data_IF_173444078923
#
_entry.id   IF_173444078923
#
_cell.length_a   1.000
_cell.length_b   1.000
_cell.length_c   1.000
_cell.angle_alpha   90.00
_cell.angle_beta   90.00
_cell.angle_gamma   90.00
#
_symmetry.space_group_name_H-M   'P 1'
#
loop_
_entity.id
_entity.type
_entity.pdbx_description
1 polymer ?
#
# COMPACT_ATOMS: atom_id res chain seq x y z
N UNK A 1 -7.53 8.43 65.59
CA UNK A 1 -7.59 8.44 64.37
C UNK A 1 -6.88 8.50 62.85
N UNK A 2 -5.96 7.42 62.91
CA UNK A 2 -5.01 7.71 61.68
C UNK A 2 -5.96 7.99 60.13
N UNK A 3 -5.53 9.29 59.42
CA UNK A 3 -6.15 9.25 58.34
C UNK A 3 -5.84 8.30 57.05
N UNK A 4 -6.54 7.77 56.19
CA UNK A 4 -6.05 6.80 54.75
C UNK A 4 -6.69 7.99 53.78
N UNK A 5 -5.23 8.95 53.16
CA UNK A 5 -5.80 8.81 52.10
C UNK A 5 -5.62 8.04 50.32
N UNK A 6 -6.77 8.00 50.50
CA UNK A 6 -6.35 7.16 48.91
C UNK A 6 -5.93 7.50 48.00
N UNK A 7 -4.99 7.47 47.33
CA UNK A 7 -4.40 8.01 46.11
C UNK A 7 -4.93 6.82 45.20
N UNK A 8 -5.76 7.94 44.44
CA UNK A 8 -6.48 7.35 43.02
C UNK A 8 -5.47 7.50 42.02
N UNK A 9 -4.56 6.71 41.50
CA UNK A 9 -3.68 6.80 40.72
C UNK A 9 -4.14 6.33 39.32
N UNK A 10 -4.43 7.27 38.32
CA UNK A 10 -5.25 7.45 37.41
C UNK A 10 -3.74 7.03 36.41
N UNK A 11 -4.45 5.39 36.05
CA UNK A 11 -3.91 4.87 34.69
C UNK A 11 -3.96 5.41 33.59
N UNK A 12 -3.23 6.54 33.39
CA UNK A 12 -3.18 7.22 32.01
C UNK A 12 -2.93 6.01 31.19
N UNK A 13 -3.60 5.40 31.01
CA UNK A 13 -3.06 4.21 29.87
C UNK A 13 -2.90 5.25 28.32
N UNK A 14 -1.69 5.97 28.04
CA UNK A 14 -0.98 6.32 27.07
C UNK A 14 -2.21 5.74 25.69
N UNK A 15 -3.13 6.44 25.25
CA UNK A 15 -3.85 6.40 23.96
C UNK A 15 -2.54 5.98 23.05
N UNK A 16 -1.88 5.13 22.71
CA UNK A 16 -0.55 4.91 21.80
C UNK A 16 -1.54 5.02 20.50
N UNK A 17 -1.22 6.46 19.90
CA UNK A 17 -2.21 6.97 18.74
C UNK A 17 -1.53 5.96 17.54
N UNK A 18 -1.82 4.77 17.43
CA UNK A 18 -1.05 4.30 15.48
C UNK A 18 -1.70 5.32 14.67
N UNK A 19 -1.16 5.80 14.44
CA UNK A 19 -1.68 7.01 13.26
C UNK A 19 -0.42 7.94 13.07
N UNK A 20 -0.36 8.48 11.70
CA UNK A 20 0.78 9.74 11.37
C UNK A 20 0.83 11.00 12.67
N UNK A 21 1.22 11.66 12.34
CA UNK A 21 1.51 12.57 13.83
C UNK A 21 2.25 14.40 12.90
N UNK A 22 1.31 15.25 13.51
CA UNK A 22 1.51 16.64 12.70
C UNK A 22 1.39 16.48 11.53
N UNK A 23 2.26 17.40 10.82
CA UNK A 23 2.02 17.66 9.16
C UNK A 23 2.17 16.82 8.05
N UNK A 24 2.14 16.93 7.34
CA UNK A 24 1.96 15.52 6.39
C UNK A 24 1.60 16.94 5.03
N UNK A 25 2.49 16.45 3.66
CA UNK A 25 2.05 16.87 2.13
C UNK A 25 3.09 18.02 2.83
N UNK A 26 3.47 18.79 1.15
CA UNK A 26 3.79 20.57 1.55
C UNK A 26 3.22 21.40 1.83
N UNK A 27 4.01 22.49 2.45
CA UNK A 27 3.28 23.20 3.53
C UNK A 27 3.47 24.49 2.32
N UNK A 28 4.25 24.62 1.48
CA UNK A 28 3.41 25.79 0.24
C UNK A 28 2.64 25.44 -0.91
N UNK A 29 1.51 25.14 -0.91
CA UNK A 29 0.43 24.75 -1.81
C UNK A 29 0.81 25.10 -3.50
N UNK A 30 0.77 23.82 -4.06
CA UNK A 30 1.10 24.17 -5.55
C UNK A 30 0.22 25.52 -5.80
N UNK A 31 -0.99 25.99 -5.95
CA UNK A 31 -1.44 27.04 -6.00
C UNK A 31 -0.56 28.36 -6.29
N UNK A 32 0.38 28.41 -4.76
CA UNK A 32 0.81 29.85 -4.99
C UNK A 32 1.96 29.73 -5.79
N UNK A 33 2.35 28.67 -6.52
CA UNK A 33 3.69 28.27 -7.48
C UNK A 33 3.45 28.80 -8.28
N UNK A 34 3.58 30.16 -8.72
CA UNK A 34 2.92 30.93 -9.62
C UNK A 34 4.27 30.86 -11.24
N UNK A 35 5.40 30.10 -10.75
CA UNK A 35 6.55 30.18 -12.13
C UNK A 35 6.37 29.23 -12.96
N UNK A 36 6.08 29.50 -14.38
CA UNK A 36 5.66 28.29 -14.99
C UNK A 36 6.89 27.76 -15.68
N UNK A 37 7.11 26.64 -15.44
CA UNK A 37 8.29 25.96 -16.09
C UNK A 37 7.82 24.80 -17.13
N UNK A 38 7.26 25.62 -18.31
CA UNK A 38 6.98 24.69 -19.29
C UNK A 38 7.48 23.95 -20.36
N UNK A 39 7.87 22.83 -20.64
CA UNK A 39 8.32 21.68 -21.10
C UNK A 39 8.64 22.09 -22.60
N UNK A 40 7.36 22.71 -23.31
CA UNK A 40 7.90 22.82 -24.56
C UNK A 40 8.94 24.10 -25.25
N UNK A 41 8.71 24.62 -23.83
CA UNK A 41 10.52 25.45 -23.90
C UNK A 41 11.75 24.98 -24.05
N UNK A 42 11.59 23.68 -23.12
CA UNK A 42 13.30 23.37 -23.14
C UNK A 42 12.83 21.35 -24.31
N UNK A 43 12.24 21.98 -25.13
CA UNK A 43 12.29 20.82 -26.46
C UNK A 43 10.98 19.85 -26.48
N UNK A 44 10.58 19.88 -25.44
CA UNK A 44 9.14 19.30 -25.21
C UNK A 44 8.46 19.41 -26.72
N UNK A 45 7.49 18.40 -26.57
CA UNK A 45 6.44 18.32 -27.53
C UNK A 45 5.26 17.50 -27.36
N UNK A 46 4.40 17.85 -27.46
CA UNK A 46 2.75 17.44 -27.22
C UNK A 46 2.45 16.47 -28.43
N UNK A 47 3.15 15.85 -28.73
CA UNK A 47 2.37 14.68 -29.78
C UNK A 47 2.60 13.18 -29.92
N UNK A 48 2.14 13.03 -28.70
CA UNK A 48 2.66 11.49 -28.24
C UNK A 48 3.35 10.86 -28.96
N UNK A 49 4.77 10.99 -30.00
CA UNK A 49 5.94 10.59 -30.56
C UNK A 49 7.07 11.36 -30.36
N UNK A 50 7.29 12.33 -29.44
CA UNK A 50 8.58 12.87 -29.06
C UNK A 50 8.65 12.36 -27.95
N UNK A 51 10.28 11.76 -27.65
CA UNK A 51 10.74 11.85 -26.02
C UNK A 51 10.58 12.97 -25.14
N UNK A 52 9.30 12.98 -24.18
CA UNK A 52 9.75 14.09 -23.22
C UNK A 52 10.69 13.98 -22.34
N UNK A 53 11.59 13.09 -21.92
CA UNK A 53 12.08 12.59 -21.05
C UNK A 53 13.19 13.80 -20.77
N UNK A 54 13.98 14.18 -22.04
CA UNK A 54 15.08 15.16 -22.33
C UNK A 54 14.60 17.04 -21.60
N UNK A 55 13.75 17.04 -22.12
CA UNK A 55 12.78 18.37 -21.92
C UNK A 55 12.31 18.16 -20.67
N UNK A 56 12.11 17.31 -19.84
CA UNK A 56 11.50 17.18 -18.47
C UNK A 56 12.69 17.47 -17.52
N UNK A 57 13.62 16.74 -18.17
CA UNK A 57 14.95 16.66 -17.54
C UNK A 57 16.15 18.63 -17.53
N UNK A 58 15.30 18.61 -18.76
CA UNK A 58 15.93 20.13 -18.72
C UNK A 58 15.30 21.30 -18.03
N UNK A 59 13.77 21.12 -18.15
CA UNK A 59 13.39 21.87 -17.63
C UNK A 59 13.28 22.15 -16.35
N UNK A 60 13.96 20.72 -15.32
CA UNK A 60 14.40 20.57 -14.20
C UNK A 60 15.00 21.23 -13.88
N UNK A 61 16.30 21.48 -14.60
CA UNK A 61 17.62 21.50 -14.60
C UNK A 61 17.59 23.36 -14.90
N UNK A 62 17.04 23.70 -15.66
CA UNK A 62 17.32 24.92 -16.13
C UNK A 62 16.19 25.94 -15.54
N UNK A 63 15.40 25.86 -15.42
CA UNK A 63 14.43 26.23 -14.76
C UNK A 63 13.88 26.25 -13.59
N UNK A 64 13.54 24.71 -12.95
CA UNK A 64 13.09 24.53 -12.19
C UNK A 64 13.79 24.91 -10.69
N UNK A 65 15.12 24.20 -10.97
CA UNK A 65 16.28 24.30 -9.72
C UNK A 65 16.23 25.94 -9.44
N UNK A 66 16.58 26.78 -10.41
CA UNK A 66 16.66 28.25 -9.91
C UNK A 66 15.27 28.96 -9.52
N UNK A 67 14.08 28.64 -10.04
CA UNK A 67 13.02 29.28 -9.29
C UNK A 67 12.68 28.30 -8.58
N UNK A 68 12.39 28.76 -7.34
CA UNK A 68 10.89 27.89 -6.52
C UNK A 68 9.96 28.74 -6.43
N UNK A 69 9.04 27.84 -6.27
CA UNK A 69 7.66 28.50 -6.33
C UNK A 69 7.29 28.04 -7.95
N UNK A 70 7.94 27.09 -8.45
CA UNK A 70 7.54 27.04 -10.01
C UNK A 70 6.55 25.39 -10.38
N UNK A 71 6.15 25.41 -11.28
CA UNK A 71 4.86 24.49 -12.14
C UNK A 71 5.44 24.00 -13.27
N UNK A 72 5.23 22.76 -13.64
CA UNK A 72 5.34 22.23 -14.72
C UNK A 72 4.15 22.10 -15.80
N UNK A 73 3.96 21.88 -16.84
CA UNK A 73 2.55 21.65 -17.86
C UNK A 73 1.72 20.99 -18.43
N UNK A 74 1.04 21.10 -19.12
CA UNK A 74 0.13 20.31 -19.57
C UNK A 74 0.58 19.77 -21.10
N UNK A 75 -0.15 18.62 -21.59
CA UNK A 75 0.06 18.07 -22.39
C UNK A 75 -0.36 16.61 -22.60
N UNK A 76 0.28 15.73 -23.97
CA UNK A 76 0.13 14.24 -23.80
C UNK A 76 1.56 13.51 -24.79
N UNK A 77 2.17 13.37 -24.12
CA UNK A 77 3.81 12.92 -24.24
C UNK A 77 3.89 11.16 -23.89
N UNK A 78 5.16 11.29 -25.31
CA UNK A 78 5.72 9.83 -24.89
C UNK A 78 6.53 10.03 -24.13
N UNK A 79 7.26 8.82 -23.31
CA UNK A 79 8.28 8.78 -22.25
C UNK A 79 8.91 8.08 -22.66
N UNK A 80 9.92 7.88 -23.71
CA UNK A 80 10.75 7.12 -24.11
C UNK A 80 12.34 6.49 -23.86
N UNK A 81 12.40 7.74 -22.28
CA UNK A 81 13.69 7.42 -21.43
C UNK A 81 13.50 7.74 -19.87
N UNK A 82 13.92 6.91 -19.14
CA UNK A 82 14.09 7.18 -17.76
C UNK A 82 14.54 8.51 -17.28
N UNK A 83 13.72 9.07 -16.54
CA UNK A 83 13.72 10.51 -16.14
C UNK A 83 13.97 10.20 -14.08
N UNK A 84 15.49 10.68 -14.18
CA UNK A 84 15.28 10.82 -12.48
C UNK A 84 15.40 12.81 -12.38
N UNK A 85 14.78 12.85 -11.59
CA UNK A 85 14.67 14.44 -11.21
C UNK A 85 15.15 14.30 -9.57
N UNK A 86 16.06 15.09 -9.42
CA UNK A 86 16.78 15.23 -8.19
C UNK A 86 17.41 16.54 -7.59
N UNK A 87 17.23 16.04 -5.96
CA UNK A 87 17.12 17.46 -5.15
C UNK A 87 16.39 18.74 -5.58
N UNK A 88 15.56 18.47 -6.41
CA UNK A 88 14.13 19.81 -5.83
C UNK A 88 13.49 20.18 -5.18
N UNK A 89 13.58 21.45 -4.59
CA UNK A 89 13.02 21.85 -3.31
C UNK A 89 11.74 23.22 -3.76
N UNK A 90 10.60 22.74 -3.16
CA UNK A 90 9.60 23.81 -3.43
C UNK A 90 8.99 24.49 -4.40
N UNK A 91 8.68 23.35 -5.65
CA UNK A 91 7.93 23.06 -6.58
C UNK A 91 7.02 22.38 -7.07
N UNK A 92 6.21 22.14 -7.50
CA UNK A 92 5.24 21.15 -8.21
C UNK A 92 5.67 20.85 -9.83
N UNK A 93 5.24 19.49 -9.93
CA UNK A 93 4.97 18.88 -11.54
C UNK A 93 3.24 18.60 -11.33
N UNK A 94 3.10 19.15 -12.39
CA UNK A 94 1.22 19.50 -12.72
C UNK A 94 1.52 19.06 -13.88
N UNK A 95 0.67 17.36 -13.72
CA UNK A 95 0.21 16.56 -14.42
C UNK A 95 -1.27 16.64 -15.16
N UNK A 96 -1.37 17.34 -16.22
CA UNK A 96 -2.79 17.92 -16.91
C UNK A 96 -3.44 16.78 -17.57
N UNK A 97 -2.81 16.40 -18.23
CA UNK A 97 -2.56 15.39 -20.14
C UNK A 97 -2.22 13.89 -19.34
N UNK A 98 -1.85 13.51 -20.54
CA UNK A 98 -1.37 12.09 -20.64
C UNK A 98 0.44 11.76 -20.65
N UNK A 99 0.96 10.74 -19.44
CA UNK A 99 2.35 10.54 -20.54
C UNK A 99 2.24 9.34 -20.46
N UNK A 100 2.97 8.64 -21.61
CA UNK A 100 2.93 6.84 -22.03
C UNK A 100 3.52 6.83 -22.08
N UNK A 101 3.86 5.67 -21.53
CA UNK A 101 5.61 4.95 -21.13
C UNK A 101 5.84 4.36 -22.51
N UNK A 102 6.92 4.32 -23.24
CA UNK A 102 7.28 3.67 -24.82
C UNK A 102 7.63 2.11 -23.76
N UNK A 103 6.76 1.36 -24.71
CA UNK A 103 7.43 -0.39 -24.90
C UNK A 103 8.68 -0.34 -25.48
N UNK A 104 8.71 0.30 -26.36
CA UNK A 104 9.72 0.21 -27.46
C UNK A 104 11.70 0.54 -26.75
N UNK A 105 10.85 1.51 -25.71
CA UNK A 105 12.19 2.31 -24.85
C UNK A 105 12.68 1.19 -24.00
N UNK A 106 12.05 0.40 -23.63
CA UNK A 106 12.27 -1.22 -22.37
C UNK A 106 12.86 -1.99 -23.23
N UNK A 107 12.64 -2.18 -24.49
CA UNK A 107 13.13 -3.36 -25.26
C UNK A 107 14.98 -2.94 -25.66
N UNK A 108 15.00 -1.56 -25.97
CA UNK A 108 16.04 -0.92 -26.07
C UNK A 108 17.17 -0.62 -25.12
N UNK A 109 16.67 -0.80 -23.82
CA UNK A 109 16.88 -0.62 -22.36
C UNK A 109 16.62 1.06 -21.99
N UNK A 110 16.53 2.27 -23.00
CA UNK A 110 16.40 3.24 -22.61
C UNK A 110 15.66 3.73 -21.95
N UNK A 111 14.63 2.80 -20.97
CA UNK A 111 13.45 2.71 -19.80
C UNK A 111 13.67 1.01 -19.02
N UNK A 112 14.34 1.56 -18.18
CA UNK A 112 14.79 0.51 -17.31
C UNK A 112 14.69 1.06 -15.31
N UNK A 113 14.39 -0.42 -14.64
CA UNK A 113 14.25 -0.20 -13.27
C UNK A 113 12.88 0.82 -12.55
N UNK A 114 12.97 2.27 -13.29
CA UNK A 114 11.82 3.25 -13.35
C UNK A 114 11.69 3.85 -14.47
N UNK A 115 10.07 4.05 -14.65
CA UNK A 115 10.03 5.25 -15.76
C UNK A 115 10.19 7.07 -15.15
N UNK A 116 9.08 7.27 -14.30
CA UNK A 116 9.93 8.27 -13.57
C UNK A 116 10.20 8.23 -12.03
N UNK A 117 11.25 8.96 -11.35
CA UNK A 117 11.88 9.02 -10.59
C UNK A 117 11.97 10.29 -9.63
N UNK A 118 11.06 11.15 -8.62
CA UNK A 118 11.46 12.18 -7.52
C UNK A 118 12.51 11.78 -6.67
N UNK A 119 13.77 12.02 -6.66
CA UNK A 119 14.47 11.92 -5.54
C UNK A 119 14.78 12.75 -4.47
N UNK A 120 15.28 12.73 -3.18
CA UNK A 120 15.66 14.00 -2.57
C UNK A 120 14.71 15.34 -2.99
N UNK A 121 13.37 15.28 -3.04
CA UNK A 121 12.59 16.03 -3.33
C UNK A 121 12.73 16.83 -1.68
N UNK A 122 12.25 18.29 -1.65
CA UNK A 122 11.36 18.71 -0.50
C UNK A 122 10.69 19.82 -0.87
N UNK A 123 9.43 19.88 -0.08
CA UNK A 123 8.63 20.89 -0.36
C UNK A 123 7.74 20.43 -2.14
N UNK A 124 7.37 19.43 -2.20
CA UNK A 124 6.90 18.97 -3.39
C UNK A 124 5.59 18.21 -3.71
N UNK A 125 4.78 18.93 -4.79
CA UNK A 125 3.86 18.25 -5.00
C UNK A 125 3.72 17.80 -6.58
N UNK A 126 3.38 16.61 -6.54
CA UNK A 126 2.84 15.74 -8.04
C UNK A 126 1.42 15.77 -8.18
N UNK A 127 0.62 16.57 -8.93
CA UNK A 127 -0.56 16.40 -9.33
C UNK A 127 -1.20 16.50 -10.71
N UNK A 128 -2.57 16.84 -10.40
CA UNK A 128 -3.28 17.46 -11.35
C UNK A 128 -4.17 18.52 -11.39
N UNK A 129 -4.05 19.43 -11.63
CA UNK A 129 -5.56 20.24 -12.17
C UNK A 129 -6.78 19.73 -11.92
N UNK A 130 -6.74 19.42 -13.19
CA UNK A 130 -8.05 18.67 -13.51
C UNK A 130 -8.45 17.24 -13.39
N UNK A 131 -7.63 16.44 -12.50
CA UNK A 131 -8.36 15.11 -12.47
C UNK A 131 -8.12 14.25 -13.35
N UNK A 132 -7.00 14.37 -15.04
CA UNK A 132 -7.08 13.64 -15.44
C UNK A 132 -6.07 13.41 -15.86
N UNK A 133 -4.84 13.99 -15.42
CA UNK A 133 -3.36 13.73 -15.12
C UNK A 133 -3.38 12.13 -14.92
N UNK A 134 -2.36 11.58 -16.32
CA UNK A 134 -2.14 9.92 -15.92
C UNK A 134 -0.84 9.46 -16.80
N UNK A 135 -0.54 8.50 -16.04
CA UNK A 135 0.42 7.79 -16.73
C UNK A 135 0.03 6.29 -16.92
N UNK A 136 0.35 6.30 -18.33
CA UNK A 136 0.50 5.05 -18.66
C UNK A 136 0.99 4.15 -19.34
N UNK A 137 1.16 2.65 -18.48
CA UNK A 137 2.36 1.64 -18.41
C UNK A 137 2.34 1.45 -20.06
N UNK A 138 1.76 0.86 -20.76
CA UNK A 138 1.51 -0.17 -21.35
C UNK A 138 1.77 -1.65 -21.39
N UNK A 139 1.55 -2.14 -19.94
CA UNK A 139 2.45 -3.18 -19.61
C UNK A 139 1.90 -4.40 -19.74
N UNK A 140 0.77 -4.45 -20.59
CA UNK A 140 0.36 -5.77 -21.32
C UNK A 140 1.33 -5.81 -22.31
N UNK A 141 1.84 -4.88 -23.37
CA UNK A 141 2.92 -5.11 -24.31
C UNK A 141 4.46 -6.04 -24.18
N UNK A 142 4.18 -5.80 -22.55
CA UNK A 142 5.33 -6.76 -21.80
C UNK A 142 5.05 -8.33 -21.31
N UNK A 143 3.93 -8.25 -21.36
CA UNK A 143 3.32 -9.75 -20.74
C UNK A 143 2.87 -10.43 -22.61
N UNK A 144 2.63 -9.39 -23.39
CA UNK A 144 2.74 -10.13 -24.88
C UNK A 144 4.04 -10.46 -25.43
N UNK A 145 5.02 -10.16 -24.57
CA UNK A 145 6.32 -10.61 -24.99
C UNK A 145 6.97 -11.82 -24.97
N UNK A 146 7.35 -12.55 -26.39
CA UNK A 146 7.48 -14.62 -25.94
C UNK A 146 9.11 -14.27 -25.68
N UNK A 147 9.23 -15.27 -24.32
CA UNK A 147 10.66 -16.21 -24.30
C UNK A 147 10.66 -14.96 -23.16
N UNK A 148 10.21 -13.93 -22.32
CA UNK A 148 10.55 -13.34 -21.30
C UNK A 148 10.39 -14.81 -19.91
N UNK A 149 10.76 -15.49 -19.48
CA UNK A 149 10.16 -15.92 -18.02
C UNK A 149 10.20 -15.10 -16.84
N UNK A 150 10.01 -14.44 -16.43
CA UNK A 150 9.54 -13.18 -15.40
C UNK A 150 9.67 -11.88 -15.88
N UNK A 151 9.41 -11.27 -14.52
CA UNK A 151 9.24 -9.07 -14.68
C UNK A 151 10.42 -8.89 -14.63
N UNK A 152 11.94 -9.56 -14.94
CA UNK A 152 12.86 -9.29 -14.68
C UNK A 152 13.44 -8.07 -15.42
N UNK A 153 13.68 -6.74 -14.80
CA UNK A 153 13.99 -5.47 -15.32
C UNK A 153 12.76 -4.83 -16.01
N UNK A 154 11.79 -5.56 -15.76
CA UNK A 154 10.42 -4.67 -16.03
C UNK A 154 10.30 -3.26 -15.45
N UNK A 155 10.37 -1.73 -15.98
CA UNK A 155 9.97 -0.50 -14.93
C UNK A 155 8.76 -0.86 -14.36
N UNK A 156 8.79 -0.03 -13.16
CA UNK A 156 7.90 0.59 -12.20
C UNK A 156 7.40 1.71 -13.02
N UNK A 157 6.55 2.50 -12.84
CA UNK A 157 5.63 3.64 -13.22
C UNK A 157 6.50 4.96 -12.48
N UNK A 158 6.11 5.04 -11.30
CA UNK A 158 6.75 6.15 -10.68
C UNK A 158 7.38 5.89 -8.99
N UNK A 159 8.79 6.56 -9.14
CA UNK A 159 9.45 6.37 -7.52
C UNK A 159 9.47 8.03 -7.33
N UNK A 160 9.00 7.78 -5.55
CA UNK A 160 9.45 9.23 -4.86
C UNK A 160 10.24 8.52 -3.83
N UNK A 161 11.61 8.80 -4.09
CA UNK A 161 12.48 8.19 -2.80
C UNK A 161 13.49 9.54 -2.13
N UNK A 162 13.74 9.11 -1.06
CA UNK A 162 14.35 10.11 0.47
C UNK A 162 13.92 11.33 0.21
N UNK A 163 12.67 11.41 0.27
CA UNK A 163 11.70 12.66 -0.02
C UNK A 163 10.83 13.21 1.21
N UNK A 164 10.97 14.55 1.75
CA UNK A 164 10.64 15.34 2.66
C UNK A 164 9.23 16.35 2.62
N UNK A 165 8.00 16.54 3.38
CA UNK A 165 6.90 17.54 2.71
C UNK A 165 6.55 17.24 1.72
N UNK A 166 5.95 16.25 1.18
CA UNK A 166 5.71 16.11 -0.31
C UNK A 166 3.96 15.48 -0.24
N UNK A 167 3.38 15.90 -1.67
CA UNK A 167 2.38 15.33 -1.86
C UNK A 167 2.47 14.49 -3.37
N UNK A 168 1.61 13.52 -3.19
CA UNK A 168 1.03 12.73 -4.64
C UNK A 168 0.23 12.64 -4.73
N UNK A 169 -1.08 13.27 -5.57
CA UNK A 169 -2.55 13.17 -5.67
C UNK A 169 -3.25 13.51 -7.04
N UNK A 170 -4.16 13.09 -7.23
CA UNK A 170 -5.34 13.34 -8.05
C UNK A 170 -5.12 13.27 -9.23
N UNK A 171 -4.00 12.00 -9.55
CA UNK A 171 -3.44 11.17 -10.81
C UNK A 171 -3.81 9.88 -11.10
N UNK A 172 -3.72 9.52 -12.17
CA UNK A 172 -4.18 8.21 -12.57
C UNK A 172 -2.70 6.98 -12.50
N UNK A 173 -2.75 5.35 -12.35
CA UNK A 173 -1.88 5.53 -12.72
C UNK A 173 -2.13 3.75 -13.46
N UNK A 174 -1.94 3.68 -14.24
CA UNK A 174 -2.46 2.94 -15.27
C UNK A 174 -1.66 1.81 -16.22
N UNK A 175 -1.71 0.52 -16.08
CA UNK A 175 -1.13 -0.87 -16.79
C UNK A 175 0.49 -0.89 -16.70
N UNK A 176 0.81 -0.67 -15.47
CA UNK A 176 2.34 -0.42 -14.83
C UNK A 176 2.80 -1.72 -15.36
N UNK A 177 3.94 -1.86 -16.48
CA UNK A 177 4.84 -3.03 -16.46
C UNK A 177 5.10 -3.92 -15.14
N UNK A 178 5.26 -3.12 -13.87
CA UNK A 178 6.01 -4.00 -12.75
C UNK A 178 5.34 -3.29 -11.88
N UNK A 179 5.28 -2.46 -10.91
CA UNK A 179 4.74 -1.67 -9.87
C UNK A 179 4.19 -0.21 -10.11
N UNK A 180 3.46 0.40 -9.57
CA UNK A 180 2.50 1.90 -10.47
C UNK A 180 3.48 2.77 -9.19
N UNK A 181 2.84 2.66 -7.72
CA UNK A 181 3.67 3.96 -7.38
C UNK A 181 4.64 3.22 -6.15
N UNK A 182 5.84 3.75 -5.88
CA UNK A 182 7.12 3.05 -5.14
C UNK A 182 7.18 4.69 -3.93
N UNK A 183 6.99 4.73 -2.88
CA UNK A 183 7.30 5.73 -1.85
C UNK A 183 8.62 4.79 -1.06
N UNK A 184 9.85 5.63 -1.12
CA UNK A 184 11.19 4.70 -0.27
C UNK A 184 11.03 6.04 0.42
N UNK A 185 11.63 5.23 2.21
CA UNK A 185 12.00 6.59 3.31
C UNK A 185 11.88 8.16 2.70
N UNK A 186 9.87 8.07 2.81
CA UNK A 186 9.43 9.26 3.01
C UNK A 186 9.29 10.33 4.48
N UNK A 187 9.55 11.33 4.39
CA UNK A 187 8.94 12.16 5.93
C UNK A 187 7.99 12.95 5.72
N UNK A 188 7.06 12.99 5.88
CA UNK A 188 5.90 14.06 6.57
C UNK A 188 5.49 14.05 4.90
N UNK A 189 4.81 12.38 4.52
CA UNK A 189 3.97 12.37 3.06
C UNK A 189 3.12 12.53 2.62
N UNK A 190 2.35 12.78 1.66
CA UNK A 190 0.37 12.67 2.02
C UNK A 190 0.23 12.45 0.19
N UNK A 191 -0.65 10.63 0.24
CA UNK A 191 -0.72 10.19 -1.43
C UNK A 191 -2.16 9.95 -1.13
N UNK A 192 -2.74 10.78 -2.04
CA UNK A 192 -4.64 11.12 -1.68
C UNK A 192 -4.81 11.07 -3.57
N UNK A 193 -6.12 10.49 -3.41
CA UNK A 193 -7.08 10.93 -4.71
C UNK A 193 -6.16 10.32 -5.87
N UNK A 194 -5.84 8.77 -5.48
CA UNK A 194 -5.25 8.61 -7.00
C UNK A 194 -5.81 7.18 -7.18
N UNK A 195 -6.33 6.98 -8.49
CA UNK A 195 -6.84 5.74 -8.91
C UNK A 195 -5.78 5.02 -9.67
N UNK A 196 -5.63 3.51 -9.48
CA UNK A 196 -4.50 2.80 -10.33
C UNK A 196 -4.99 1.47 -10.71
N UNK A 197 -4.93 1.37 -11.95
CA UNK A 197 -5.75 0.10 -12.93
C UNK A 197 -4.15 -0.36 -13.11
N UNK A 198 -4.10 -2.04 -13.11
CA UNK A 198 -3.09 -2.99 -13.45
C UNK A 198 -3.84 -4.31 -13.59
N UNK A 199 -2.89 -5.10 -14.53
CA UNK A 199 -3.75 -6.57 -15.31
C UNK A 199 -3.70 -7.61 -13.81
N UNK A 200 -4.98 -8.40 -13.94
CA UNK A 200 -4.93 -9.55 -13.07
C UNK A 200 -3.72 -9.99 -12.87
N UNK A 201 -2.60 -9.93 -12.63
CA UNK A 201 -1.39 -10.89 -11.92
C UNK A 201 -0.48 -10.20 -10.99
N UNK A 202 -0.07 -10.70 -9.90
CA UNK A 202 0.84 -10.84 -9.09
C UNK A 202 2.06 -9.27 -9.84
N UNK A 203 2.51 -9.05 -8.80
CA UNK A 203 3.68 -8.28 -9.02
C UNK A 203 3.66 -6.89 -9.66
N UNK A 204 2.12 -6.57 -9.97
CA UNK A 204 1.69 -5.29 -10.32
C UNK A 204 1.24 -4.57 -9.06
N UNK A 205 1.94 -4.27 -7.74
CA UNK A 205 1.47 -3.99 -6.65
C UNK A 205 1.05 -1.99 -7.04
N UNK A 206 -0.25 -1.52 -6.50
CA UNK A 206 -0.15 -0.38 -6.53
C UNK A 206 0.19 0.73 -5.63
N UNK A 207 0.64 0.72 -4.53
CA UNK A 207 1.26 1.64 -3.77
C UNK A 207 2.27 1.03 -2.63
N UNK A 208 3.22 0.77 -3.03
CA UNK A 208 4.40 0.80 -2.05
C UNK A 208 5.09 1.66 -1.35
N UNK A 209 4.91 1.89 0.34
CA UNK A 209 5.53 3.50 0.80
C UNK A 209 6.54 2.50 2.56
N UNK A 210 7.63 3.05 2.53
CA UNK A 210 8.46 3.14 3.73
C UNK A 210 8.41 4.47 4.07
N UNK A 211 8.85 4.93 5.24
CA UNK A 211 8.90 6.38 5.84
C UNK A 211 8.42 6.34 7.23
N UNK A 212 8.80 8.09 7.69
CA UNK A 212 8.00 8.41 8.68
C UNK A 212 6.90 9.16 9.24
N UNK A 213 6.18 9.26 9.41
CA UNK A 213 4.90 10.30 9.37
C UNK A 213 4.31 10.15 7.90
N UNK A 214 3.48 9.37 7.47
CA UNK A 214 2.39 9.49 6.26
C UNK A 214 1.24 9.36 5.99
N UNK A 215 0.79 9.79 5.06
CA UNK A 215 -1.24 10.10 5.11
C UNK A 215 -1.32 9.08 3.86
N UNK A 216 -1.62 8.13 3.61
CA UNK A 216 -2.52 7.75 2.47
C UNK A 216 -3.69 7.80 2.80
N UNK A 217 -4.61 8.10 1.62
CA UNK A 217 -5.99 8.52 1.54
C UNK A 217 -6.99 8.40 0.72
N UNK A 218 -8.02 7.74 0.11
CA UNK A 218 -8.76 8.02 -0.99
C UNK A 218 -8.17 7.46 -1.93
N UNK A 219 -7.64 6.48 -1.94
CA UNK A 219 -7.00 5.47 -3.23
C UNK A 219 -7.56 4.30 -3.55
N UNK A 220 -8.05 4.19 -4.50
CA UNK A 220 -8.73 3.22 -5.26
C UNK A 220 -7.44 2.17 -6.26
N UNK A 221 -7.30 0.94 -6.22
CA UNK A 221 -6.38 0.08 -6.78
C UNK A 221 -7.00 -1.30 -7.54
N UNK A 222 -7.02 -1.17 -8.57
CA UNK A 222 -7.97 -2.90 -8.95
C UNK A 222 -5.97 -2.72 -10.20
N UNK A 223 -6.01 -4.55 -9.09
CA UNK A 223 -4.23 -5.06 -9.77
C UNK A 223 -5.25 -6.51 -9.16
N UNK A 224 -3.78 -7.12 -9.13
CA UNK A 224 -3.95 -8.97 -8.67
C UNK A 224 -2.64 -8.93 -7.25
N UNK A 225 -1.80 -7.64 -6.87
CA UNK A 225 -1.15 -8.05 -6.00
C UNK A 225 -0.88 -6.74 -5.17
N UNK A 226 -0.23 -5.92 -4.26
CA UNK A 226 -0.60 -5.25 -3.01
C UNK A 226 -1.12 -3.90 -3.58
N UNK A 227 -2.57 -3.59 -3.14
CA UNK A 227 -3.33 -2.73 -2.72
C UNK A 227 -2.62 -1.42 -2.43
N UNK A 228 -2.41 -0.86 -1.05
CA UNK A 228 -1.17 -0.60 -0.02
C UNK A 228 -0.64 -1.13 0.81
N UNK A 229 0.73 -1.38 0.28
CA UNK A 229 1.77 -1.56 1.21
C UNK A 229 2.74 -1.20 1.80
N UNK A 230 2.46 -1.22 3.37
CA UNK A 230 3.45 -0.51 4.01
C UNK A 230 4.80 -1.49 4.17
N UNK A 231 5.83 -1.01 4.03
CA UNK A 231 7.08 -1.80 3.94
C UNK A 231 7.80 -1.47 5.55
N UNK A 232 9.39 -1.94 5.20
CA UNK A 232 10.08 -1.34 6.74
C UNK A 232 11.10 -0.27 5.78
N UNK A 233 11.59 0.48 6.16
CA UNK A 233 11.19 0.92 7.77
C UNK A 233 10.10 2.06 7.78
N UNK A 234 8.90 1.54 8.49
CA UNK A 234 7.77 2.85 8.43
C UNK A 234 7.37 3.47 9.69
N UNK A 235 6.93 4.28 10.48
CA UNK A 235 6.36 4.95 11.31
C UNK A 235 5.54 6.02 11.93
N UNK A 236 4.23 5.53 12.18
CA UNK A 236 3.48 6.90 12.47
C UNK A 236 3.18 6.70 10.36
N UNK A 237 1.90 6.04 11.30
CA UNK A 237 0.91 6.21 9.42
C UNK A 237 -0.33 5.80 9.52
N UNK A 238 -1.08 7.01 8.67
CA UNK A 238 -2.79 6.73 8.34
C UNK A 238 -2.67 6.12 7.42
N UNK A 239 -3.53 5.38 7.19
CA UNK A 239 -3.94 4.70 5.58
C UNK A 239 -5.68 4.52 5.65
N UNK A 240 -6.70 5.45 5.20
CA UNK A 240 -7.46 5.45 5.14
C UNK A 240 -8.66 5.75 4.01
N UNK A 241 -9.83 5.31 3.83
CA UNK A 241 -10.62 4.98 2.82
C UNK A 241 -10.20 4.88 1.33
N UNK A 242 -9.88 3.61 1.66
CA UNK A 242 -9.57 2.86 0.49
C UNK A 242 -10.03 1.98 0.10
N UNK A 243 -10.30 1.65 -1.16
CA UNK A 243 -10.62 0.48 -2.09
C UNK A 243 -9.71 -0.24 -2.91
N UNK A 244 -9.80 -1.28 -2.40
CA UNK A 244 -8.72 -2.31 -3.70
C UNK A 244 -10.15 -3.15 -3.97
N UNK A 245 -10.17 -3.63 -5.11
CA UNK A 245 -11.12 -3.81 -6.15
C UNK A 245 -10.21 -4.65 -6.91
N UNK A 246 -10.27 -6.31 -6.91
CA UNK A 246 -9.91 -7.63 -7.83
C UNK A 246 -8.35 -7.48 -6.99
N UNK A 247 -7.85 -6.71 -6.07
CA UNK A 247 -6.31 -6.73 -5.58
C UNK A 247 -6.00 -8.03 -4.66
N UNK A 248 -4.62 -8.02 -4.90
CA UNK A 248 -4.24 -9.03 -3.96
C UNK A 248 -4.47 -8.37 -2.39
N UNK A 249 -4.64 -7.10 -1.89
CA UNK A 249 -5.01 -6.35 -0.69
C UNK A 249 -3.95 -5.43 -0.59
N UNK A 250 -4.57 -5.10 1.00
CA UNK A 250 -3.10 -4.17 1.90
C UNK A 250 -2.15 -5.05 2.39
N UNK A 251 -1.44 -4.61 3.00
CA UNK A 251 -0.20 -5.62 3.47
C UNK A 251 0.58 -4.65 4.11
N UNK A 252 1.42 -5.21 5.49
CA UNK A 252 2.47 -4.79 5.73
C UNK A 252 3.77 -6.07 5.15
N UNK A 253 4.69 -5.94 4.66
CA UNK A 253 5.77 -6.58 4.60
C UNK A 253 5.75 -6.80 2.80
N UNK A 254 6.96 -8.02 2.59
CA UNK A 254 7.50 -8.62 3.40
C UNK A 254 8.49 -8.14 4.00
N UNK A 255 8.15 -8.93 5.12
CA UNK A 255 9.10 -8.11 6.67
C UNK A 255 10.52 -9.28 6.70
N UNK A 256 12.08 -8.72 6.45
CA UNK A 256 13.19 -9.66 7.35
C UNK A 256 13.56 -9.46 8.34
N UNK A 257 14.61 -10.53 8.52
CA UNK A 257 15.04 -9.51 10.21
C UNK A 257 15.65 -8.44 10.02
N UNK A 258 15.25 -7.89 11.11
CA UNK A 258 16.04 -6.30 11.08
C UNK A 258 14.52 -5.37 10.83
N UNK A 259 13.89 -5.52 10.63
CA UNK A 259 12.47 -5.15 10.32
C UNK A 259 12.01 -4.15 10.91
N UNK A 260 11.34 -2.82 10.78
CA UNK A 260 11.41 -1.84 11.74
C UNK A 260 9.79 -1.53 11.29
N UNK A 261 8.14 -1.78 12.03
CA UNK A 261 7.30 -0.96 12.09
C UNK A 261 6.75 -0.68 12.79
N UNK A 262 6.29 0.61 13.17
CA UNK A 262 5.27 1.19 14.30
C UNK A 262 4.36 1.77 14.22
N UNK A 263 3.35 2.06 14.79
CA UNK A 263 2.50 3.28 14.97
C UNK A 263 1.63 3.32 13.88
N UNK A 264 0.99 2.17 13.32
CA UNK A 264 0.11 2.32 12.06
C UNK A 264 -1.33 2.11 11.89
N UNK A 265 -1.79 2.89 11.49
CA UNK A 265 -3.03 2.73 11.27
C UNK A 265 -3.81 2.48 9.94
N UNK A 266 -4.66 1.28 10.34
CA UNK A 266 -5.42 1.14 8.33
C UNK A 266 -6.95 1.56 8.78
N UNK A 267 -7.94 2.23 8.45
CA UNK A 267 -8.94 2.51 8.99
C UNK A 267 -10.07 2.36 7.74
N UNK A 268 -11.86 2.61 7.46
CA UNK A 268 -12.40 2.44 6.38
C UNK A 268 -12.09 1.77 5.41
N UNK A 269 -11.08 0.34 5.11
CA UNK A 269 -10.96 -0.20 4.09
C UNK A 269 -12.60 -0.86 3.09
N UNK A 270 -12.46 -0.79 1.92
CA UNK A 270 -13.48 -1.51 1.60
C UNK A 270 -12.64 -2.49 0.29
N UNK A 271 -12.97 -3.94 0.19
CA UNK A 271 -12.24 -5.20 -0.10
C UNK A 271 -13.37 -5.59 -1.28
N UNK A 272 -13.40 -5.66 -2.45
CA UNK A 272 -14.45 -6.61 -3.64
C UNK A 272 -13.21 -7.57 -3.87
N UNK A 273 -13.43 -8.59 -3.86
CA UNK A 273 -12.94 -9.43 -4.55
C UNK A 273 -11.18 -9.91 -4.24
N UNK A 274 -10.86 -9.46 -3.44
CA UNK A 274 -9.33 -9.23 -3.17
C UNK A 274 -8.91 -10.28 -2.68
N UNK A 275 -7.32 -11.20 -2.79
CA UNK A 275 -6.90 -11.90 -2.52
C UNK A 275 -6.79 -12.16 -1.07
N UNK A 276 -6.25 -11.14 -0.47
CA UNK A 276 -6.25 -10.98 1.27
C UNK A 276 -7.21 -9.51 1.53
N UNK A 277 -8.16 -9.59 2.26
CA UNK A 277 -8.27 -8.22 2.80
C UNK A 277 -6.93 -7.65 3.88
N UNK A 278 -6.37 -7.86 4.63
CA UNK A 278 -5.21 -7.71 4.88
C UNK A 278 -4.10 -8.50 5.13
N UNK A 279 -2.82 -8.64 4.52
CA UNK A 279 -1.89 -9.54 5.45
C UNK A 279 -0.73 -8.99 6.16
N UNK A 280 -0.48 -9.55 7.08
CA UNK A 280 0.97 -9.35 7.96
C UNK A 280 1.84 -10.26 7.26
N UNK A 281 3.05 -10.27 6.74
CA UNK A 281 4.22 -11.36 6.19
C UNK A 281 5.28 -10.83 6.86
N UNK A 282 6.05 -11.89 7.31
CA UNK A 282 7.19 -11.89 7.54
C UNK A 282 8.12 -13.08 7.13
N UNK A 283 9.22 -13.16 6.33
CA UNK A 283 9.68 -14.34 6.48
C UNK A 283 10.32 -14.80 7.76
N UNK A 284 10.82 -16.35 7.40
CA UNK A 284 11.44 -16.71 8.57
C UNK A 284 12.84 -16.86 8.18
N UNK A 285 13.60 -16.78 9.54
CA UNK A 285 14.61 -17.28 9.86
C UNK A 285 15.01 -15.47 10.12
N UNK A 286 16.91 -15.64 9.81
CA UNK A 286 17.05 -14.42 10.82
C UNK A 286 18.30 -14.29 11.71
N UNK A 287 19.07 -12.94 12.12
CA UNK A 287 20.15 -12.75 13.18
C UNK A 287 19.32 -11.85 13.89
N UNK A 288 19.07 -10.75 12.94
CA UNK A 288 19.02 -9.16 13.68
C UNK A 288 17.47 -9.00 14.12
N UNK A 289 17.12 -9.00 15.43
CA UNK A 289 16.18 -8.83 16.07
C UNK A 289 15.32 -7.13 15.24
N UNK A 290 14.13 -7.56 14.41
CA UNK A 290 12.94 -6.69 14.58
C UNK A 290 12.10 -6.42 15.23
N UNK A 291 10.72 -5.76 14.36
CA UNK A 291 9.29 -5.23 15.30
C UNK A 291 8.36 -5.20 14.23
N UNK A 292 7.13 -5.61 14.54
CA UNK A 292 5.91 -5.10 14.18
C UNK A 292 5.44 -4.38 15.32
N UNK A 293 4.85 -3.54 15.96
CA UNK A 293 4.37 -3.01 17.04
C UNK A 293 3.32 -1.67 16.53
N UNK A 294 2.17 -1.83 17.74
CA UNK A 294 1.23 -0.49 17.70
C UNK A 294 0.44 -0.93 16.28
N UNK A 295 -0.25 -1.51 16.06
CA UNK A 295 -1.26 -1.46 14.59
C UNK A 295 -2.60 -1.61 14.75
N UNK A 296 -3.03 -0.96 14.27
CA UNK A 296 -4.78 -0.49 14.42
C UNK A 296 -5.64 -0.79 13.13
N UNK A 297 -5.72 -2.18 13.17
CA UNK A 297 -7.00 -2.08 11.37
C UNK A 297 -8.32 -2.16 11.86
N UNK A 298 -9.30 -1.15 11.54
CA UNK A 298 -11.13 -0.82 11.74
C UNK A 298 -11.17 -0.40 11.05
N UNK A 299 -12.63 -1.03 10.71
CA UNK A 299 -13.49 -1.04 10.31
C UNK A 299 -13.36 -0.95 8.63
N UNK A 300 -13.38 -2.57 8.52
CA UNK A 300 -12.87 -2.69 7.05
C UNK A 300 -14.89 -3.74 6.68
N UNK A 301 -14.84 -3.29 5.48
CA UNK A 301 -15.95 -4.15 4.81
C UNK A 301 -15.30 -4.86 3.53
N UNK A 302 -15.48 -6.05 3.58
CA UNK A 302 -14.75 -6.91 2.71
C UNK A 302 -16.11 -7.75 1.90
N UNK A 303 -16.19 -7.90 0.80
CA UNK A 303 -16.69 -8.83 -0.22
C UNK A 303 -16.16 -9.54 -0.64
N UNK A 304 -16.38 -10.97 -0.48
CA UNK A 304 -15.88 -12.79 -0.81
C UNK A 304 -14.07 -12.57 -1.24
N UNK A 305 -13.74 -12.20 -0.26
CA UNK A 305 -12.37 -11.99 -0.53
C UNK A 305 -11.66 -13.68 0.17
N UNK A 306 -10.68 -13.93 -0.27
CA UNK A 306 -9.57 -15.39 -0.34
C UNK A 306 -9.03 -15.53 1.12
N UNK A 307 -8.57 -14.94 1.20
CA UNK A 307 -8.38 -14.69 3.04
C UNK A 307 -8.65 -13.33 3.27
N UNK A 308 -8.87 -13.21 4.79
CA UNK A 308 -9.21 -11.48 5.51
C UNK A 308 -8.41 -11.13 6.50
N UNK A 309 -8.43 -11.19 7.84
CA UNK A 309 -7.47 -10.94 8.54
C UNK A 309 -6.42 -12.20 8.75
N UNK A 310 -5.04 -11.83 8.32
CA UNK A 310 -4.71 -12.86 7.74
C UNK A 310 -3.11 -12.06 8.25
N UNK A 311 -2.21 -13.20 9.20
CA UNK A 311 -1.00 -13.01 10.27
C UNK A 311 -0.18 -14.09 9.05
N UNK A 312 1.02 -14.18 9.07
CA UNK A 312 2.19 -14.92 8.48
C UNK A 312 3.82 -15.17 9.12
N UNK A 313 3.71 -15.57 10.02
CA UNK A 313 5.33 -15.42 9.91
C UNK A 313 6.41 -16.06 9.29
N UNK A 314 5.72 -16.69 7.85
CA UNK A 314 6.65 -17.69 7.25
C UNK A 314 6.30 -17.76 6.10
N UNK A 315 6.17 -16.66 5.44
CA UNK A 315 5.83 -15.83 4.01
C UNK A 315 7.22 -16.40 2.82
N UNK A 316 6.88 -17.26 2.25
CA UNK A 316 7.69 -17.94 1.23
C UNK A 316 7.64 -19.01 0.47
N UNK A 317 8.03 -19.30 -0.92
CA UNK A 317 7.87 -20.27 -1.46
C UNK A 317 7.73 -21.62 -1.23
N UNK A 318 8.84 -22.17 -0.36
CA UNK A 318 8.98 -23.46 0.06
C UNK A 318 8.94 -23.43 1.91
N UNK A 319 8.13 -24.33 2.44
CA UNK A 319 8.42 -23.84 4.11
C UNK A 319 9.70 -24.63 4.29
N UNK A 320 10.83 -23.67 4.78
CA UNK A 320 12.20 -23.49 5.82
C UNK A 320 11.29 -23.44 7.02
N UNK A 321 11.72 -24.40 8.03
CA UNK A 321 11.70 -24.55 9.22
C UNK A 321 12.91 -23.23 9.93
N UNK A 322 12.04 -22.60 10.53
CA UNK A 322 12.93 -21.36 11.42
C UNK A 322 12.19 -20.49 11.60
N UNK A 323 12.52 -19.68 12.93
CA UNK A 323 12.41 -18.59 13.62
C UNK A 323 11.80 -17.27 12.54
N UNK A 324 10.91 -16.56 12.46
CA UNK A 324 10.92 -15.21 12.28
C UNK A 324 11.47 -14.47 13.12
N UNK A 325 12.63 -13.92 13.20
CA UNK A 325 13.41 -12.96 13.72
C UNK A 325 12.20 -11.42 14.14
N UNK A 326 11.18 -11.14 13.38
CA UNK A 326 10.34 -10.20 13.80
C UNK A 326 9.16 -10.22 15.05
N UNK A 327 9.42 -9.93 15.97
CA UNK A 327 8.54 -9.66 17.03
C UNK A 327 7.25 -9.25 16.19
N UNK A 328 6.14 -9.66 16.44
CA UNK A 328 4.70 -9.46 16.20
C UNK A 328 4.09 -8.60 17.62
N UNK A 329 3.80 -7.56 18.05
CA UNK A 329 2.98 -7.12 19.27
C UNK A 329 2.04 -5.96 19.23
N UNK A 330 1.19 -6.19 19.96
CA UNK A 330 -0.51 -5.10 19.74
C UNK A 330 -0.66 -4.47 18.77
N UNK A 331 -1.42 -5.60 18.11
CA UNK A 331 -2.19 -5.73 16.87
C UNK A 331 -3.64 -6.17 16.82
N UNK A 332 -4.28 -4.76 17.10
CA UNK A 332 -5.71 -4.99 16.98
C UNK A 332 -6.86 -5.19 15.55
N UNK A 333 -7.44 -5.83 15.17
CA UNK A 333 -8.28 -5.79 14.23
C UNK A 333 -9.49 -5.96 14.94
N UNK A 334 -10.48 -4.24 14.36
CA UNK A 334 -11.86 -4.46 15.00
C UNK A 334 -12.72 -3.98 14.21
N UNK A 335 -14.12 -4.30 14.06
CA UNK A 335 -15.54 -3.89 13.52
C UNK A 335 -15.20 -4.04 11.85
N UNK A 336 -14.65 -4.88 11.70
CA UNK A 336 -14.95 -6.30 10.44
C UNK A 336 -16.00 -6.74 9.92
N UNK A 337 -16.85 -6.29 8.60
CA UNK A 337 -17.70 -6.94 8.54
C UNK A 337 -17.84 -7.61 6.89
N UNK A 338 -18.43 -8.82 6.47
CA UNK A 338 -18.88 -8.80 4.90
C UNK A 338 -18.76 -10.97 5.09
N UNK A 339 -18.19 -11.11 3.80
CA UNK A 339 -18.16 -12.43 3.52
C UNK A 339 -16.52 -12.77 3.01
N UNK A 340 -15.72 -14.32 3.06
CA UNK A 340 -15.17 -14.54 2.67
C UNK A 340 -15.23 -15.82 1.45
N UNK A 341 -14.60 -16.26 0.52
CA UNK A 341 -15.08 -17.09 -0.69
C UNK A 341 -15.32 -18.21 0.16
N UNK A 342 -13.98 -18.95 0.51
CA UNK A 342 -14.40 -20.21 0.99
C UNK A 342 -14.10 -20.60 2.59
N UNK A 343 -15.33 -19.75 3.59
CA UNK A 343 -14.83 -19.92 5.23
C UNK A 343 -14.50 -21.46 5.70
N UNK A 344 -14.96 -22.15 5.16
CA UNK A 344 -14.07 -23.59 5.31
C UNK A 344 -13.11 -24.20 5.19
N UNK A 345 -12.23 -23.71 3.65
CA UNK A 345 -11.40 -23.70 3.88
C UNK A 345 -9.98 -22.33 4.02
N UNK A 346 -10.66 -21.21 4.05
CA UNK A 346 -10.18 -19.95 4.51
C UNK A 346 -10.53 -19.48 5.27
N UNK A 347 -10.56 -19.35 7.04
CA UNK A 347 -11.85 -18.23 7.69
C UNK A 347 -11.64 -16.63 7.75
N UNK A 348 -12.19 -16.32 8.71
CA UNK A 348 -12.29 -14.70 8.82
C UNK A 348 -10.98 -14.25 9.17
N UNK A 349 -10.38 -15.25 10.54
CA UNK A 349 -9.12 -15.66 10.85
C UNK A 349 -8.27 -16.40 10.55
N UNK A 350 -6.63 -15.99 10.18
CA UNK A 350 -6.08 -16.96 9.95
C UNK A 350 -4.40 -16.46 10.65
N UNK A 351 -4.06 -16.92 11.45
CA UNK A 351 -2.99 -16.74 12.07
C UNK A 351 -2.22 -17.73 12.30
N UNK A 352 -0.75 -17.63 11.87
CA UNK A 352 0.33 -18.51 11.50
C UNK A 352 1.52 -17.90 12.53
N UNK A 353 1.83 -18.01 13.60
CA UNK A 353 2.99 -17.28 14.41
C UNK A 353 4.26 -18.15 14.85
N UNK A 354 5.21 -17.49 14.72
CA UNK A 354 6.44 -18.06 14.82
C UNK A 354 6.80 -18.97 16.00
N UNK A 355 7.08 -19.95 16.17
CA UNK A 355 7.48 -21.06 17.26
C UNK A 355 8.23 -20.46 18.68
N UNK A 356 9.19 -19.50 17.89
CA UNK A 356 10.37 -18.86 18.65
C UNK A 356 9.76 -17.88 19.19
N UNK A 357 9.46 -16.67 18.31
CA UNK A 357 8.79 -15.81 18.67
C UNK A 357 7.04 -15.05 17.86
N UNK A 358 6.35 -16.10 19.32
CA UNK A 358 5.05 -16.01 19.02
C UNK A 358 4.70 -14.61 19.08
N UNK A 359 3.57 -14.19 17.78
CA UNK A 359 2.54 -12.38 18.54
C UNK A 359 1.94 -12.14 19.32
N UNK A 360 2.22 -11.54 20.00
CA UNK A 360 1.68 -11.39 21.32
C UNK A 360 0.76 -9.93 21.23
N UNK A 361 -0.25 -9.95 22.10
CA UNK A 361 -1.27 -8.92 22.29
C UNK A 361 -2.42 -8.53 20.60
N UNK A 362 -2.49 -9.65 20.14
CA UNK A 362 -3.07 -9.54 18.98
C UNK A 362 -4.54 -9.90 19.03
N UNK A 363 -5.40 -9.10 19.07
CA UNK A 363 -6.93 -8.74 19.35
C UNK A 363 -7.81 -8.72 18.09
N UNK A 364 -8.96 -9.41 18.07
CA UNK A 364 -9.83 -9.56 17.03
C UNK A 364 -11.06 -9.20 17.58
N UNK A 365 -12.13 -8.53 17.32
CA UNK A 365 -13.10 -7.14 18.22
C UNK A 365 -13.85 -7.60 17.14
N UNK A 366 -15.45 -7.75 17.07
CA UNK A 366 -17.01 -7.36 16.00
C UNK A 366 -16.32 -7.43 14.65
N UNK A 367 -16.09 -9.06 14.88
CA UNK A 367 -16.00 -9.56 13.22
C UNK A 367 -17.20 -9.82 12.87
N UNK A 368 -17.81 -9.91 11.92
CA UNK A 368 -19.16 -10.13 11.35
C UNK A 368 -19.44 -10.93 10.01
N UNK A 369 -19.00 -12.17 9.60
CA UNK A 369 -18.73 -12.54 8.71
C UNK A 369 -19.17 -14.20 8.16
N UNK A 370 -19.61 -14.39 7.11
CA UNK A 370 -20.34 -15.35 6.97
C UNK A 370 -19.54 -16.12 5.29
N UNK A 371 -19.72 -17.21 4.90
CA UNK A 371 -18.68 -17.69 3.78
C UNK A 371 -19.87 -17.22 2.53
N UNK A 372 -19.30 -17.58 1.33
CA UNK A 372 -20.06 -17.56 0.24
C UNK A 372 -20.31 -18.35 -0.23
N UNK A 373 -19.10 -19.41 -0.34
CA UNK A 373 -19.11 -20.87 -1.02
C UNK A 373 -19.41 -21.27 0.37
N UNK A 374 -20.13 -22.67 0.45
CA UNK A 374 -20.00 -24.17 1.46
C UNK A 374 -20.92 -23.21 2.44
N UNK A 375 -21.01 -23.99 3.86
CA UNK A 375 -21.58 -23.55 5.00
C UNK A 375 -20.88 -23.67 6.32
N UNK A 376 -19.92 -23.04 6.47
CA UNK A 376 -18.87 -23.17 7.28
C UNK A 376 -18.41 -22.17 7.69
N UNK A 377 -17.56 -21.32 8.62
CA UNK A 377 -16.63 -20.75 8.84
C UNK A 377 -15.35 -21.35 9.67
N UNK A 378 -14.26 -21.18 9.10
CA UNK A 378 -13.62 -22.11 10.08
C UNK A 378 -12.25 -21.34 10.21
N UNK A 379 -11.92 -20.51 11.52
CA UNK A 379 -10.68 -20.17 11.84
C UNK A 379 -9.90 -20.61 11.98
N UNK A 380 -8.39 -20.27 12.25
CA UNK A 380 -7.29 -21.27 12.47
C UNK A 380 -6.30 -20.14 12.76
N UNK A 381 -5.48 -20.47 14.00
CA UNK A 381 -4.58 -20.07 14.59
C UNK A 381 -3.71 -21.05 15.18
N UNK A 382 -1.97 -20.51 15.07
CA UNK A 382 -0.80 -21.49 15.85
C UNK A 382 -0.19 -20.64 16.44
N UNK A 383 0.13 -20.60 17.23
CA UNK A 383 1.61 -19.79 18.32
C UNK A 383 1.36 -18.47 18.40
N UNK A 384 -0.06 -17.68 18.68
CA UNK A 384 -0.35 -16.70 18.71
C UNK A 384 -1.07 -16.25 19.97
N UNK A 385 -0.68 -15.03 20.98
CA UNK A 385 -1.45 -15.03 21.62
C UNK A 385 -2.06 -13.28 21.82
N UNK A 386 -3.43 -13.51 22.50
CA UNK A 386 -4.09 -11.93 22.72
C UNK A 386 -5.47 -12.64 23.18
N UNK A 387 -6.49 -11.99 22.02
CA UNK A 387 -8.00 -12.36 22.26
C UNK A 387 -8.72 -12.50 21.38
N UNK A 388 -9.74 -13.43 20.92
CA UNK A 388 -10.88 -13.33 19.89
C UNK A 388 -10.69 -14.51 19.15
N UNK A 389 -11.98 -14.99 18.45
CA UNK A 389 -11.96 -16.24 17.43
C UNK A 389 -10.64 -17.19 17.87
N UNK A 390 -10.16 -17.93 17.41
CA UNK A 390 -9.19 -19.11 17.74
C UNK A 390 -8.06 -18.28 18.38
N UNK A 391 -7.49 -17.25 18.70
CA UNK A 391 -6.74 -16.73 19.70
C UNK A 391 -6.42 -17.35 20.92
N UNK A 392 -5.00 -17.76 21.56
CA UNK A 392 -5.05 -18.34 22.61
C UNK A 392 -4.85 -16.92 24.01
N UNK A 393 -5.64 -17.11 24.68
CA UNK A 393 -4.73 -16.15 25.90
C UNK A 393 -3.89 -16.42 27.04
N UNK A 394 -2.84 -15.21 26.73
CA UNK A 394 -1.71 -15.09 27.30
C UNK A 394 -2.28 -14.99 29.11
N UNK A 395 -1.65 -15.42 30.27
CA UNK A 395 -1.94 -15.53 31.26
C UNK A 395 -0.72 -13.78 31.99
N UNK A 396 -0.90 -13.55 32.97
CA UNK A 396 0.20 -12.59 33.39
C UNK A 396 1.03 -13.19 33.56
N UNK A 397 2.03 -12.21 33.49
CA UNK A 397 4.03 -12.55 33.57
C UNK A 397 4.34 -14.31 32.88
N UNK A 398 2.92 -14.45 32.05
CA UNK A 398 3.72 -15.79 31.23
C UNK A 398 4.43 -15.57 30.03
N UNK A 399 5.50 -16.22 29.50
CA UNK A 399 5.92 -16.26 28.01
C UNK A 399 5.27 -17.26 27.24
N UNK A 400 4.97 -16.54 25.98
CA UNK A 400 4.59 -17.23 24.93
C UNK A 400 5.51 -18.28 24.90
N UNK A 401 4.87 -19.67 24.50
CA UNK A 401 5.28 -20.42 23.64
C UNK A 401 4.84 -21.03 22.50
N UNK A 402 5.11 -21.91 21.87
CA UNK A 402 4.87 -22.44 20.48
C UNK A 402 3.66 -23.61 20.91
N UNK A 403 2.75 -23.16 19.96
CA UNK A 403 1.47 -24.43 20.19
C UNK A 403 0.64 -24.66 19.10
N UNK A 404 0.42 -25.76 19.13
CA UNK A 404 0.17 -26.46 17.91
C UNK A 404 -1.58 -25.82 17.33
N UNK A 405 -1.57 -25.93 15.68
CA UNK A 405 -2.88 -25.12 15.58
C UNK A 405 -4.27 -25.44 15.98
N UNK A 406 -4.98 -24.18 16.41
CA UNK A 406 -6.29 -24.72 16.90
C UNK A 406 -7.35 -23.93 16.17
N UNK A 407 -8.41 -24.45 15.89
CA UNK A 407 -9.78 -23.44 15.31
C UNK A 407 -11.10 -23.31 15.71
N UNK A 408 -11.56 -22.49 15.62
CA UNK A 408 -13.19 -21.95 15.48
C UNK A 408 -13.56 -22.04 14.62
N UNK A 409 -14.80 -22.83 14.72
CA UNK A 409 -15.73 -23.02 13.57
C UNK A 409 -17.11 -22.69 13.62
N UNK A 410 -17.82 -21.81 12.98
CA UNK A 410 -18.93 -21.38 12.92
C UNK A 410 -19.83 -22.17 11.88
N UNK A 411 -20.62 -22.85 12.23
CA UNK A 411 -21.63 -23.53 11.22
C UNK A 411 -23.17 -23.26 11.20
N UNK A 412 -23.23 -21.47 11.20
CA UNK A 412 -24.16 -20.72 11.33
C UNK A 412 -23.89 -19.15 11.01
N UNK A 413 -24.51 -18.36 9.91
CA UNK A 413 -24.08 -17.01 10.02
C UNK A 413 -24.15 -16.40 11.56
N UNK A 414 -23.97 -15.07 11.73
CA UNK A 414 -23.75 -14.37 12.99
C UNK A 414 -25.00 -13.65 12.76
N UNK A 415 -25.75 -13.61 13.82
CA UNK A 415 -26.77 -12.69 14.01
C UNK A 415 -27.27 -11.59 13.29
N UNK A 416 -28.31 -11.39 12.41
CA UNK A 416 -28.46 -9.61 12.09
C UNK A 416 -27.30 -10.17 10.97
N UNK A 417 -26.18 -10.82 10.32
CA UNK A 417 -25.12 -10.83 9.41
C UNK A 417 -26.23 -10.33 8.08
N UNK A 418 -25.91 -9.47 7.21
CA UNK A 418 -26.25 -9.28 5.59
C UNK A 418 -24.98 -9.46 4.98
N UNK A 419 -24.96 -9.64 3.61
CA UNK A 419 -24.05 -9.48 2.27
C UNK A 419 -23.84 -7.96 2.54
N UNK A 420 -22.64 -7.17 2.49
CA UNK A 420 -22.69 -6.05 2.07
C UNK A 420 -22.41 -5.69 0.73
N UNK A 421 -23.13 -5.08 -0.43
CA UNK A 421 -22.58 -4.48 -1.53
C UNK A 421 -21.27 -3.53 -2.07
N UNK A 422 -21.19 -4.17 -2.66
CA UNK A 422 -19.88 -3.58 -3.67
C UNK A 422 -20.79 -2.73 -4.91
N UNK A 423 -21.38 -1.93 -5.43
CA UNK A 423 -21.55 -1.29 -6.85
C UNK A 423 -20.93 -0.42 -7.36
N UNK A 424 -19.67 -0.33 -6.65
CA UNK A 424 -17.89 0.35 -7.51
C UNK A 424 -17.54 -1.29 -7.55
N UNK A 425 -17.51 -2.40 -7.41
CA UNK A 425 -16.79 -3.26 -7.52
C UNK A 425 -16.89 -3.95 -8.83
N UNK A 426 -15.81 -3.60 -9.66
CA UNK A 426 -15.53 -4.00 -11.63
C UNK A 426 -14.61 -5.45 -11.80
N UNK A 427 -14.88 -6.28 -13.09
CA UNK A 427 -14.13 -7.20 -13.33
C UNK A 427 -12.60 -6.56 -13.25
N UNK A 428 -11.60 -7.75 -12.94
CA UNK A 428 -10.00 -7.59 -12.77
C UNK A 428 -10.10 -7.36 -14.41
N UNK A 429 -9.00 -6.11 -14.93
CA UNK A 429 -8.15 -5.91 -16.42
C UNK A 429 -7.61 -7.70 -16.63
N UNK A 430 -7.56 -7.64 -18.33
CA UNK A 430 -7.01 -8.88 -18.58
C UNK A 430 -5.43 -8.56 -18.74
N UNK A 431 -4.28 -9.30 -18.71
CA UNK A 431 -3.33 -9.37 -18.80
C UNK A 431 -2.69 -8.83 -20.33
N UNK A 432 -3.15 -9.43 -21.29
CA UNK A 432 -3.08 -9.47 -22.85
C UNK A 432 -3.18 -8.21 -23.58
N UNK A 433 -3.93 -7.49 -22.96
CA UNK A 433 -5.31 -5.92 -23.41
C UNK A 433 -4.73 -4.89 -23.45
N UNK A 434 -4.75 -3.88 -24.05
CA UNK A 434 -4.80 -2.41 -23.17
C UNK A 434 -5.79 -2.12 -22.28
N UNK A 435 -5.26 -1.84 -20.89
CA UNK A 435 -6.46 -1.19 -19.82
C UNK A 435 -6.71 0.21 -20.30
N UNK A 436 -7.28 0.79 -20.36
CA UNK A 436 -8.48 2.10 -20.70
C UNK A 436 -8.08 3.11 -19.26
N UNK A 437 -7.14 4.23 -19.75
CA UNK A 437 -7.27 5.05 -18.94
C UNK A 437 -8.78 5.85 -18.50
N UNK A 438 -9.00 5.06 -16.62
CA UNK A 438 -10.39 5.74 -16.07
C UNK A 438 -10.63 7.29 -16.50
N UNK A 439 -11.79 7.59 -16.91
CA UNK A 439 -12.65 8.98 -17.31
C UNK A 439 -12.91 9.78 -15.84
N UNK A 440 -13.56 9.27 -14.99
CA UNK A 440 -13.48 9.52 -13.53
C UNK A 440 -12.41 9.05 -12.47
N UNK A 441 -12.42 10.23 -11.88
CA UNK A 441 -11.90 9.57 -10.44
C UNK A 441 -12.74 8.89 -9.41
N UNK A 442 -12.65 8.10 -8.71
CA UNK A 442 -13.72 7.50 -7.90
C UNK A 442 -14.00 8.71 -6.91
N UNK A 443 -12.99 9.52 -6.12
CA UNK A 443 -13.25 10.69 -5.23
C UNK A 443 -13.17 11.93 -5.63
#
# INVERSE_FOLDING_TARGET
MRFLFACVAAILAGICQAQHVGHVGPTVPATSKMYECNVLNYGGKADNATDIGPAIKSAFTNCIVKNPNSHFTQGNYLLSSTVLLNAGSNWAFQLDGLITVDYSAYVSGAVSGNALVFQRMNEFELYSSNGQGAIQGQGYLYRLRPNQDGRSGWPRLLRVHISSNFSVHDIKLVDAPSFHLVVGEATNAEVSRITIRGGNQGGLDGVDISGTNYHVHHVEVTNRDECICVKSPSKQATIENIRCNQSGGSTIGSLKDGSVVENILFQNIENYQVTNAFMLKTYPGGTSPGYVKNVVLRNFTNIDVTYNAYITQYWQSSYVAGASNVQLSNITFSDWRGSVNHGGNRGAVVMIGSETNPPVNINVKNFSFWTVNGNKVVDRCDSTYGGGSCIKALSTNATPTQYAAVSATATAAPAGWAQPSAPWGIPAYDLYKPIPVPTSTFY
#
